data_IF_744409001461
#
_entry.id   IF_744409001461
#
_cell.length_a   1.000
_cell.length_b   1.000
_cell.length_c   1.000
_cell.angle_alpha   90.00
_cell.angle_beta   90.00
_cell.angle_gamma   90.00
#
_symmetry.space_group_name_H-M   'P 1'
#
loop_
_entity.id
_entity.type
_entity.pdbx_description
1 polymer ?
#
# COMPACT_ATOMS: atom_id res chain seq x y z
N UNK A 1 -13.78 22.59 -21.01
CA UNK A 1 -12.41 22.37 -20.36
C UNK A 1 -11.95 20.52 -20.02
N UNK A 2 -10.37 20.33 -20.84
CA UNK A 2 -10.50 18.72 -20.80
C UNK A 2 -9.16 18.78 -19.24
N UNK A 3 -10.11 17.87 -18.42
CA UNK A 3 -8.55 17.92 -16.93
C UNK A 3 -7.47 16.94 -17.87
N UNK A 4 -6.58 17.56 -17.24
CA UNK A 4 -5.00 16.72 -17.39
C UNK A 4 -5.16 15.44 -16.95
N UNK A 5 -6.05 15.02 -15.20
CA UNK A 5 -5.68 14.09 -14.86
C UNK A 5 -7.38 13.40 -14.77
N UNK A 6 -8.09 12.85 -14.50
CA UNK A 6 -9.43 11.94 -14.03
C UNK A 6 -9.33 11.04 -13.25
N UNK A 7 -9.83 11.13 -12.20
CA UNK A 7 -9.60 10.16 -10.95
C UNK A 7 -11.23 9.55 -11.06
N UNK A 8 -11.30 7.93 -11.53
CA UNK A 8 -12.61 8.17 -11.54
C UNK A 8 -12.97 5.99 -11.09
N UNK A 9 -13.72 5.74 -11.13
CA UNK A 9 -13.55 4.24 -10.58
C UNK A 9 -14.51 3.63 -12.06
N UNK A 10 -14.84 1.77 -12.83
CA UNK A 10 -14.61 1.42 -13.95
C UNK A 10 -16.08 1.83 -13.59
N UNK A 11 -17.05 1.95 -13.13
CA UNK A 11 -18.53 1.87 -13.40
C UNK A 11 -18.94 3.08 -13.75
N UNK A 12 -18.27 4.08 -13.35
CA UNK A 12 -18.23 6.11 -13.49
C UNK A 12 -17.51 5.48 -15.05
N UNK A 13 -16.96 5.52 -15.65
CA UNK A 13 -15.65 5.17 -16.65
C UNK A 13 -16.67 4.87 -17.61
N UNK A 14 -17.10 3.84 -17.52
CA UNK A 14 -18.37 2.98 -18.43
C UNK A 14 -19.69 4.04 -18.74
N UNK A 15 -19.84 4.94 -18.03
CA UNK A 15 -21.02 5.71 -18.15
C UNK A 15 -20.91 7.20 -18.88
N UNK A 16 -19.16 7.75 -18.45
CA UNK A 16 -18.31 8.63 -18.93
C UNK A 16 -18.27 8.15 -20.99
N UNK A 17 -18.36 7.06 -20.95
CA UNK A 17 -17.79 6.58 -22.48
C UNK A 17 -19.12 6.97 -23.37
N UNK A 18 -20.58 6.39 -22.17
CA UNK A 18 -21.45 6.51 -22.60
C UNK A 18 -22.33 8.07 -23.12
N UNK A 19 -22.15 8.68 -22.38
CA UNK A 19 -22.90 10.39 -22.34
C UNK A 19 -22.34 10.78 -23.39
N UNK A 20 -22.94 11.52 -24.10
CA UNK A 20 -22.49 12.79 -24.43
C UNK A 20 -22.28 13.95 -23.88
N UNK A 21 -22.62 13.71 -22.66
CA UNK A 21 -21.66 14.93 -21.79
C UNK A 21 -20.54 15.02 -21.88
N UNK A 22 -19.95 14.13 -21.82
CA UNK A 22 -18.35 13.70 -21.43
C UNK A 22 -17.77 13.67 -22.92
N UNK A 23 -18.39 13.65 -23.91
CA UNK A 23 -17.91 13.60 -25.37
C UNK A 23 -16.68 14.05 -25.76
N UNK A 24 -16.82 15.63 -25.32
CA UNK A 24 -15.87 16.67 -25.58
C UNK A 24 -14.13 16.48 -24.72
N UNK A 25 -14.34 15.63 -23.66
CA UNK A 25 -13.33 15.17 -22.67
C UNK A 25 -12.12 13.87 -24.20
N UNK A 26 -13.13 13.08 -24.33
CA UNK A 26 -12.81 11.99 -25.46
C UNK A 26 -12.51 12.63 -26.75
N UNK A 27 -12.77 13.97 -27.52
CA UNK A 27 -12.95 14.20 -28.43
C UNK A 27 -11.21 15.43 -28.48
N UNK A 28 -11.14 15.97 -27.28
CA UNK A 28 -9.89 16.86 -27.09
C UNK A 28 -8.60 15.33 -26.56
N UNK A 29 -9.01 14.45 -25.80
CA UNK A 29 -7.60 13.56 -25.33
C UNK A 29 -7.80 13.09 -26.80
N UNK A 30 -8.07 13.18 -27.64
CA UNK A 30 -7.80 11.83 -29.16
C UNK A 30 -7.11 12.85 -29.96
N UNK A 31 -7.55 14.22 -30.16
CA UNK A 31 -6.73 15.55 -30.34
C UNK A 31 -5.62 15.66 -30.01
N UNK A 32 -5.10 15.38 -28.77
CA UNK A 32 -3.76 15.70 -28.20
C UNK A 32 -3.33 14.22 -28.14
N UNK A 33 -3.41 12.97 -28.06
CA UNK A 33 -3.05 12.00 -28.75
C UNK A 33 -2.53 12.01 -30.33
N UNK A 34 -3.62 13.10 -31.19
CA UNK A 34 -2.79 12.38 -32.61
C UNK A 34 -2.02 13.80 -32.95
N UNK A 35 -2.00 14.71 -32.23
CA UNK A 35 -0.85 16.07 -32.16
C UNK A 35 0.44 15.76 -32.74
N UNK A 36 1.01 14.41 -31.55
CA UNK A 36 2.13 13.48 -31.39
C UNK A 36 2.20 12.29 -31.38
N UNK A 37 3.23 11.90 -32.12
CA UNK A 37 3.05 10.41 -32.08
C UNK A 37 3.91 9.85 -30.69
N UNK A 38 4.49 9.90 -30.09
CA UNK A 38 4.90 9.89 -28.68
C UNK A 38 3.79 10.09 -27.41
N UNK A 39 2.77 10.89 -27.70
CA UNK A 39 2.36 11.06 -26.88
C UNK A 39 1.32 10.11 -26.14
N UNK A 40 1.69 9.30 -24.84
CA UNK A 40 1.08 8.26 -24.68
C UNK A 40 0.06 8.87 -23.55
N UNK A 41 -1.28 7.75 -23.09
CA UNK A 41 -1.77 8.29 -21.90
C UNK A 41 -1.31 7.30 -20.74
N UNK A 42 -0.96 7.75 -19.86
CA UNK A 42 -1.27 7.23 -18.19
C UNK A 42 -2.33 6.34 -18.23
N UNK A 43 -2.52 5.30 -17.58
CA UNK A 43 -3.89 4.39 -17.21
C UNK A 43 -3.45 4.05 -15.79
N UNK A 44 -3.77 4.09 -14.49
CA UNK A 44 -3.48 3.48 -13.57
C UNK A 44 -4.60 2.37 -13.17
N UNK A 45 -4.37 1.52 -12.84
CA UNK A 45 -5.45 0.75 -12.48
C UNK A 45 -5.18 0.39 -10.71
N UNK A 46 -5.42 1.13 -9.79
CA UNK A 46 -5.41 0.36 -8.65
C UNK A 46 -6.17 -0.58 -7.76
N UNK A 47 -5.78 -1.35 -7.01
CA UNK A 47 -6.36 -2.50 -6.26
C UNK A 47 -6.30 -3.60 -7.58
N UNK A 48 -5.39 -3.65 -8.60
CA UNK A 48 -5.59 -4.47 -9.95
C UNK A 48 -6.23 -6.12 -9.38
N UNK A 49 -6.18 -6.57 -8.14
CA UNK A 49 -6.10 -7.90 -7.68
C UNK A 49 -7.98 -7.83 -7.35
N UNK A 50 -8.54 -7.23 -7.48
CA UNK A 50 -10.10 -6.68 -7.46
C UNK A 50 -10.88 -7.55 -8.36
N UNK A 51 -9.72 -6.73 -9.48
CA UNK A 51 -10.65 -7.75 -10.99
C UNK A 51 -10.35 -8.85 -11.54
N UNK A 52 -10.63 -10.26 -10.63
CA UNK A 52 -10.18 -11.36 -11.45
C UNK A 52 -11.52 -12.14 -11.36
N UNK A 53 -11.53 -12.82 -12.05
CA UNK A 53 -12.39 -13.54 -13.10
C UNK A 53 -13.47 -12.62 -13.79
N UNK A 54 -15.00 -12.81 -13.54
CA UNK A 54 -15.91 -11.74 -14.50
C UNK A 54 -15.83 -10.99 -14.67
N UNK A 55 -15.31 -10.39 -13.74
CA UNK A 55 -15.06 -8.53 -13.08
C UNK A 55 -13.67 -8.37 -14.07
N UNK A 56 -12.42 -9.15 -14.00
CA UNK A 56 -11.42 -8.45 -14.61
C UNK A 56 -11.76 -8.80 -16.20
N UNK A 57 -12.54 -9.54 -16.86
CA UNK A 57 -13.41 -9.74 -17.88
C UNK A 57 -14.38 -8.33 -18.60
N UNK A 58 -14.82 -8.13 -17.52
CA UNK A 58 -15.84 -6.64 -18.05
C UNK A 58 -14.81 -5.44 -18.01
N UNK A 59 -13.60 -5.64 -16.87
CA UNK A 59 -12.56 -4.29 -17.31
C UNK A 59 -12.11 -4.09 -18.25
N UNK A 60 -11.34 -5.36 -19.03
CA UNK A 60 -10.92 -5.64 -19.65
C UNK A 60 -11.42 -5.18 -21.45
N UNK A 61 -12.97 -5.40 -21.16
CA UNK A 61 -13.63 -5.22 -22.36
C UNK A 61 -14.35 -3.76 -22.81
N UNK A 62 -13.91 -2.70 -21.09
CA UNK A 62 -14.39 -1.56 -20.41
C UNK A 62 -12.83 -0.83 -21.30
N UNK A 63 -12.14 -1.39 -21.26
CA UNK A 63 -10.32 -0.73 -21.71
C UNK A 63 -10.54 -1.17 -23.18
N UNK A 64 -10.90 -1.95 -24.15
CA UNK A 64 -11.26 -1.99 -24.99
C UNK A 64 -12.03 -0.85 -25.39
N UNK A 65 -12.90 -0.56 -25.62
CA UNK A 65 -14.09 0.34 -25.56
C UNK A 65 -13.96 1.60 -25.64
N UNK A 66 -12.70 1.71 -24.23
CA UNK A 66 -11.81 3.41 -24.21
C UNK A 66 -10.87 3.74 -25.36
N UNK A 67 -9.92 2.44 -25.70
CA UNK A 67 -9.40 2.22 -26.93
C UNK A 67 -9.79 2.77 -28.30
N UNK A 68 -10.93 1.92 -28.34
CA UNK A 68 -11.85 2.35 -29.69
C UNK A 68 -12.27 3.61 -29.68
N UNK A 69 -12.98 4.11 -28.33
CA UNK A 69 -13.30 5.85 -28.24
C UNK A 69 -12.36 6.35 -29.03
N UNK A 70 -11.17 6.34 -28.43
CA UNK A 70 -9.97 7.69 -28.68
C UNK A 70 -9.66 6.69 -29.91
N UNK A 71 -9.51 6.26 -30.80
CA UNK A 71 -9.03 5.88 -31.56
C UNK A 71 -7.71 5.26 -31.74
N UNK A 72 -7.26 4.53 -30.51
CA UNK A 72 -5.69 4.50 -30.04
C UNK A 72 -5.81 3.00 -30.05
N UNK A 73 -4.19 2.32 -30.34
CA UNK A 73 -4.02 1.08 -30.14
C UNK A 73 -3.02 1.09 -28.68
N UNK A 74 -2.69 -0.05 -28.00
CA UNK A 74 -2.71 -0.57 -26.66
C UNK A 74 -1.02 -0.19 -26.45
N UNK A 75 -0.17 0.21 -27.55
CA UNK A 75 0.79 1.05 -27.45
C UNK A 75 1.15 2.54 -27.05
N UNK A 76 0.02 3.30 -27.46
CA UNK A 76 0.02 4.44 -26.92
C UNK A 76 -0.37 4.49 -25.41
N UNK A 77 -1.04 3.46 -24.72
CA UNK A 77 -1.15 3.75 -23.49
C UNK A 77 -0.13 2.77 -22.32
N UNK A 78 0.21 3.45 -21.38
CA UNK A 78 1.16 3.49 -20.25
C UNK A 78 0.72 2.82 -19.39
N UNK A 79 0.58 1.44 -18.70
CA UNK A 79 -0.41 0.80 -17.50
C UNK A 79 0.88 0.82 -16.48
N UNK A 80 0.08 1.19 -15.11
CA UNK A 80 0.58 0.97 -14.03
C UNK A 80 -0.76 0.03 -13.38
N UNK A 81 -0.44 -0.89 -12.64
CA UNK A 81 -0.99 -1.29 -12.04
C UNK A 81 -0.65 -1.81 -11.21
N UNK A 82 -1.67 -1.05 -9.43
CA UNK A 82 -1.26 -1.57 -8.06
C UNK A 82 -1.82 -2.79 -6.99
N UNK A 83 -1.11 -3.32 -6.32
CA UNK A 83 -1.60 -4.32 -5.61
C UNK A 83 -0.83 -4.58 -4.45
N UNK A 84 -1.68 -4.60 -3.37
CA UNK A 84 -1.22 -5.20 -2.25
C UNK A 84 -1.03 -6.73 -2.21
N UNK A 85 -1.53 -7.61 -3.13
CA UNK A 85 -2.29 -9.06 -2.46
C UNK A 85 -2.13 -10.26 -3.34
N UNK A 86 -0.65 -9.61 -4.62
CA UNK A 86 -0.42 -10.98 -5.73
C UNK A 86 0.61 -11.22 -5.00
N UNK A 87 0.45 -12.76 -5.11
CA UNK A 87 1.16 -13.62 -4.74
C UNK A 87 2.89 -13.25 -5.37
N UNK A 88 3.66 -13.24 -4.70
CA UNK A 88 5.36 -12.99 -5.51
C UNK A 88 6.51 -14.43 -5.02
N UNK A 89 5.96 -15.53 -3.83
CA UNK A 89 6.54 -16.42 -3.33
C UNK A 89 7.71 -16.93 -4.40
N UNK A 90 7.58 -16.80 -5.77
CA UNK A 90 8.14 -17.47 -7.14
C UNK A 90 8.54 -17.57 -8.12
N UNK A 91 8.97 -17.54 -9.14
CA UNK A 91 8.96 -16.99 -10.33
C UNK A 91 6.93 -17.44 -11.44
N UNK A 92 6.59 -18.89 -11.01
CA UNK A 92 5.37 -19.13 -11.43
C UNK A 92 4.73 -17.77 -10.79
N UNK A 93 4.56 -17.74 -9.39
CA UNK A 93 3.81 -16.39 -9.17
C UNK A 93 3.55 -15.54 -9.98
N UNK A 94 5.16 -14.79 -10.54
CA UNK A 94 5.47 -13.44 -11.11
C UNK A 94 4.59 -13.87 -12.76
N UNK A 95 4.93 -15.17 -13.27
CA UNK A 95 4.59 -15.31 -14.54
C UNK A 95 3.10 -15.40 -14.58
N UNK A 96 2.06 -15.54 -13.51
CA UNK A 96 0.73 -15.77 -13.27
C UNK A 96 0.25 -14.31 -13.41
N UNK A 97 0.99 -13.30 -12.53
CA UNK A 97 0.71 -11.79 -12.51
C UNK A 97 0.90 -10.83 -13.33
N UNK A 98 2.15 -11.32 -14.60
CA UNK A 98 2.51 -10.93 -15.63
C UNK A 98 1.26 -11.20 -16.44
N UNK A 99 0.61 -12.30 -16.73
CA UNK A 99 -0.26 -13.22 -17.64
C UNK A 99 -1.77 -12.02 -17.15
N UNK A 100 -2.30 -12.21 -15.96
CA UNK A 100 -3.10 -11.42 -15.58
C UNK A 100 -2.59 -9.98 -16.05
N UNK A 101 -1.98 -9.25 -16.06
CA UNK A 101 -1.73 -8.16 -16.14
C UNK A 101 -1.94 -7.94 -17.46
N UNK A 102 -1.36 -8.64 -18.45
CA UNK A 102 -1.62 -8.85 -20.32
C UNK A 102 -3.39 -8.74 -20.69
N UNK A 103 -3.83 -9.89 -19.99
CA UNK A 103 -5.15 -9.91 -19.78
C UNK A 103 -5.89 -8.98 -19.48
N UNK A 104 -6.16 -8.13 -18.30
CA UNK A 104 -6.47 -6.84 -18.35
C UNK A 104 -6.38 -5.77 -18.33
N UNK A 105 -5.48 -5.53 -19.01
CA UNK A 105 -4.76 -4.31 -19.80
C UNK A 105 -5.16 -4.59 -21.73
N UNK A 106 -5.73 -5.61 -21.72
CA UNK A 106 -6.69 -5.89 -23.21
C UNK A 106 -5.61 -5.80 -23.95
N UNK A 107 -4.14 -6.33 -23.83
CA UNK A 107 -2.98 -6.91 -24.78
C UNK A 107 -3.15 -7.77 -25.48
N UNK A 108 -3.22 -7.73 -26.84
CA UNK A 108 -3.31 -8.46 -27.83
C UNK A 108 -2.30 -9.57 -27.98
N UNK A 109 -0.94 -8.77 -27.52
CA UNK A 109 0.85 -9.47 -27.75
C UNK A 109 0.83 -8.91 -26.88
N UNK A 110 2.08 -9.79 -25.76
CA UNK A 110 3.19 -9.86 -24.64
C UNK A 110 3.59 -8.98 -24.85
N UNK A 111 3.18 -7.31 -23.91
CA UNK A 111 4.43 -6.66 -23.85
C UNK A 111 4.92 -6.74 -22.06
N UNK A 112 5.86 -6.43 -21.80
CA UNK A 112 6.13 -6.79 -20.56
C UNK A 112 6.42 -5.96 -19.79
N UNK A 113 5.21 -6.05 -18.72
CA UNK A 113 5.63 -5.22 -17.31
C UNK A 113 7.09 -5.45 -17.09
N UNK A 114 7.14 -4.44 -16.39
CA UNK A 114 7.87 -4.22 -14.73
C UNK A 114 7.72 -4.91 -13.93
N UNK A 115 7.66 -5.66 -13.06
CA UNK A 115 7.07 -6.30 -11.79
C UNK A 115 7.92 -5.53 -10.57
N UNK A 116 7.69 -4.63 -10.08
CA UNK A 116 8.10 -4.05 -9.36
C UNK A 116 7.61 -4.34 -7.23
N UNK A 117 8.29 -4.85 -7.05
CA UNK A 117 7.97 -5.36 -5.55
C UNK A 117 8.69 -4.43 -4.33
N UNK A 118 8.07 -4.10 -3.16
CA UNK A 118 8.73 -3.23 -2.00
C UNK A 118 9.88 -4.47 -1.19
N UNK A 119 11.04 -3.74 -1.24
CA UNK A 119 11.99 -4.85 -0.20
C UNK A 119 10.95 -4.36 1.17
N UNK A 120 10.65 -6.02 1.43
CA UNK A 120 10.39 -6.44 3.25
C UNK A 120 11.63 -5.49 3.94
N UNK A 121 11.49 -4.49 4.74
CA UNK A 121 12.37 -4.03 5.72
C UNK A 121 12.24 -5.51 6.28
N UNK A 122 13.86 -5.84 6.89
CA UNK A 122 14.44 -6.47 7.73
C UNK A 122 14.15 -5.92 8.94
N UNK A 123 14.41 -6.43 10.08
CA UNK A 123 14.57 -6.16 11.90
C UNK A 123 15.62 -6.94 11.50
N UNK A 124 16.67 -6.06 11.32
CA UNK A 124 18.11 -5.76 11.65
C UNK A 124 18.72 -5.52 12.82
N UNK A 125 18.05 -5.89 13.72
CA UNK A 125 18.67 -5.68 15.40
C UNK A 125 18.55 -7.02 16.10
N UNK A 126 19.59 -6.90 17.06
CA UNK A 126 19.89 -7.82 18.29
C UNK A 126 18.72 -7.26 19.54
N UNK A 127 17.46 -8.56 19.47
CA UNK A 127 17.10 -7.79 21.02
C UNK A 127 17.84 -7.74 21.53
N UNK A 128 17.87 -6.36 22.56
CA UNK A 128 18.72 -5.83 23.65
C UNK A 128 18.07 -5.53 24.90
N UNK A 129 17.40 -5.36 25.21
CA UNK A 129 16.51 -5.09 26.05
C UNK A 129 15.19 -5.82 26.30
N UNK A 130 14.12 -5.79 27.45
CA UNK A 130 12.81 -6.52 27.87
C UNK A 130 11.95 -5.31 27.94
N UNK A 131 10.57 -5.44 28.20
CA UNK A 131 10.01 -4.88 28.82
C UNK A 131 9.07 -5.66 30.13
N UNK A 132 8.89 -5.42 31.06
CA UNK A 132 8.64 -6.01 32.26
C UNK A 132 6.78 -6.39 32.01
N UNK A 133 6.05 -7.13 32.28
CA UNK A 133 4.81 -6.97 31.92
C UNK A 133 4.06 -6.33 33.24
N UNK A 134 4.82 -6.63 34.15
CA UNK A 134 4.67 -5.20 35.09
C UNK A 134 3.96 -3.81 34.95
N UNK A 135 5.29 -3.38 34.17
CA UNK A 135 5.27 -2.22 33.78
C UNK A 135 4.22 -1.81 32.76
N UNK A 136 3.77 -2.58 31.89
CA UNK A 136 2.94 -2.80 30.81
C UNK A 136 1.35 -2.56 31.24
N UNK A 137 0.95 -3.76 32.07
CA UNK A 137 -0.16 -3.75 33.15
C UNK A 137 -0.63 -2.45 34.05
N UNK A 138 0.83 -1.50 34.96
CA UNK A 138 0.50 -0.86 35.55
C UNK A 138 -0.02 0.93 34.13
N UNK A 139 0.85 0.35 33.47
CA UNK A 139 0.66 1.56 32.25
C UNK A 139 -0.84 2.14 32.17
N UNK A 140 -1.21 3.33 32.22
CA UNK A 140 -2.69 3.68 31.63
C UNK A 140 -2.86 4.16 30.27
N UNK A 141 -4.07 3.42 29.30
CA UNK A 141 -3.39 3.53 27.85
C UNK A 141 -4.08 4.51 27.95
N UNK A 142 -5.14 5.23 28.12
CA UNK A 142 -6.08 6.83 28.48
C UNK A 142 -4.81 7.75 28.57
N UNK A 143 -3.69 7.76 29.47
CA UNK A 143 -3.18 8.67 29.59
C UNK A 143 -1.68 8.97 27.61
N UNK A 144 -2.18 7.93 27.21
CA UNK A 144 -0.99 7.98 25.89
C UNK A 144 -2.20 8.42 24.93
N UNK A 145 -3.79 8.63 24.96
CA UNK A 145 -4.35 9.39 23.96
C UNK A 145 -4.92 10.57 24.52
N UNK A 146 -4.46 11.04 25.30
CA UNK A 146 -4.83 12.63 26.19
C UNK A 146 -4.09 13.89 25.04
N UNK A 147 -4.05 14.52 25.42
CA UNK A 147 -3.64 16.24 24.67
C UNK A 147 -1.64 15.88 24.92
N UNK A 148 -1.20 16.47 24.18
CA UNK A 148 0.58 16.26 23.59
C UNK A 148 1.21 16.56 25.15
N UNK A 149 0.68 17.38 25.97
CA UNK A 149 1.70 17.50 27.23
C UNK A 149 1.35 16.39 28.15
N UNK A 150 0.28 15.40 28.29
CA UNK A 150 0.18 14.40 28.80
C UNK A 150 0.84 12.91 28.02
N UNK A 151 0.59 12.81 27.10
CA UNK A 151 0.86 12.33 25.89
C UNK A 151 2.70 11.94 26.29
N UNK A 152 3.40 13.19 26.23
CA UNK A 152 5.18 13.14 26.47
C UNK A 152 5.41 12.74 27.71
N UNK A 153 4.70 13.44 29.05
CA UNK A 153 4.59 12.62 30.48
C UNK A 153 4.70 11.56 30.53
N UNK A 154 3.68 11.12 29.65
CA UNK A 154 2.81 9.28 29.96
C UNK A 154 4.26 8.45 29.35
N UNK A 155 5.11 9.14 28.15
CA UNK A 155 5.61 8.07 27.47
C UNK A 155 6.83 8.36 28.26
N UNK A 156 7.26 9.53 28.54
CA UNK A 156 8.50 9.72 28.96
C UNK A 156 8.78 9.05 30.85
N UNK A 157 7.83 8.96 31.65
CA UNK A 157 7.14 7.95 32.87
C UNK A 157 7.30 6.81 32.40
N UNK A 158 7.41 5.92 31.13
CA UNK A 158 6.91 4.63 31.13
C UNK A 158 8.51 4.24 30.64
N UNK A 159 9.06 5.01 29.56
CA UNK A 159 10.35 5.05 29.26
C UNK A 159 11.70 4.75 30.84
N UNK A 160 11.59 5.83 30.91
CA UNK A 160 12.22 5.96 31.97
C UNK A 160 12.62 5.33 32.92
N UNK A 161 11.32 3.69 33.28
CA UNK A 161 11.55 2.57 34.13
C UNK A 161 12.13 1.33 33.30
N UNK A 162 12.82 2.00 32.15
CA UNK A 162 13.25 0.61 31.41
C UNK A 162 15.00 0.57 31.19
N UNK A 163 15.37 -0.16 31.30
CA UNK A 163 17.04 -0.99 31.02
C UNK A 163 16.89 -0.08 29.96
N UNK A 164 18.18 0.75 30.09
CA UNK A 164 19.29 1.10 28.93
C UNK A 164 18.68 2.74 28.35
N UNK A 165 17.42 3.09 28.63
CA UNK A 165 16.80 4.19 28.39
C UNK A 165 17.35 5.16 29.76
N UNK A 166 18.07 6.61 28.74
CA UNK A 166 18.86 7.49 29.37
C UNK A 166 18.74 8.80 28.66
N UNK A 167 17.17 9.28 28.76
CA UNK A 167 17.04 10.44 27.27
C UNK A 167 16.29 11.41 28.06
N UNK A 168 16.47 12.22 27.65
CA UNK A 168 15.15 13.20 27.97
C UNK A 168 14.67 14.21 26.59
N UNK A 169 13.45 14.10 26.58
CA UNK A 169 12.72 14.76 25.29
C UNK A 169 11.84 15.48 25.80
N UNK A 170 12.25 17.00 24.77
CA UNK A 170 10.99 18.16 24.83
C UNK A 170 10.27 18.34 24.36
N UNK A 171 9.46 17.28 23.31
CA UNK A 171 8.80 17.39 22.01
C UNK A 171 7.86 15.77 22.06
N UNK A 172 6.51 15.50 21.70
CA UNK A 172 6.16 14.16 21.27
C UNK A 172 7.09 14.02 19.88
N UNK A 173 7.25 14.84 18.82
CA UNK A 173 8.11 14.64 17.51
C UNK A 173 9.74 14.15 18.19
N UNK A 174 10.53 14.66 19.06
CA UNK A 174 11.68 14.09 19.68
C UNK A 174 11.83 12.70 19.99
N UNK A 175 10.69 12.25 20.60
CA UNK A 175 10.72 10.94 21.88
C UNK A 175 10.43 9.99 20.33
N UNK A 176 9.56 10.18 19.87
CA UNK A 176 8.33 9.28 18.25
C UNK A 176 9.59 8.53 17.36
N UNK A 177 10.49 10.05 17.23
CA UNK A 177 11.33 9.34 16.20
C UNK A 177 12.72 8.86 17.22
N UNK A 178 12.95 8.85 18.63
CA UNK A 178 14.12 8.04 18.81
C UNK A 178 13.34 6.48 19.51
N UNK A 179 11.84 6.62 19.34
CA UNK A 179 11.07 5.20 19.36
C UNK A 179 11.25 4.56 18.01
N UNK A 180 11.27 5.33 16.83
CA UNK A 180 11.64 4.68 15.87
C UNK A 180 12.55 3.95 15.10
N UNK A 181 13.48 5.01 15.85
CA UNK A 181 15.04 3.80 15.68
C UNK A 181 15.23 2.84 16.73
N UNK A 182 14.92 2.97 17.84
CA UNK A 182 15.07 2.50 19.11
C UNK A 182 14.06 0.86 19.65
N UNK A 183 12.58 1.53 19.48
CA UNK A 183 11.54 0.19 19.72
C UNK A 183 12.01 -1.14 19.38
N UNK A 184 12.70 -1.05 18.34
CA UNK A 184 12.69 -2.61 17.73
C UNK A 184 13.83 -3.26 18.59
N UNK A 185 14.68 -2.67 19.41
CA UNK A 185 15.82 -3.17 20.18
C UNK A 185 14.72 -3.47 21.43
N UNK A 186 13.92 -3.52 21.72
CA UNK A 186 13.10 -3.75 22.87
C UNK A 186 12.00 -5.56 22.40
N UNK A 187 12.69 -6.49 23.22
CA UNK A 187 11.65 -7.47 23.34
C UNK A 187 10.30 -7.76 22.66
N UNK A 188 9.37 -7.45 23.33
CA UNK A 188 7.59 -7.15 22.73
C UNK A 188 7.70 -6.50 21.90
N UNK A 189 8.05 -5.55 21.39
CA UNK A 189 8.00 -5.11 19.85
C UNK A 189 8.84 -5.65 18.76
N UNK A 190 9.80 -6.69 18.78
CA UNK A 190 10.44 -7.03 17.62
C UNK A 190 9.78 -8.91 17.26
N UNK A 191 9.01 -8.79 18.41
CA UNK A 191 8.33 -9.95 18.57
C UNK A 191 7.02 -9.62 18.10
N UNK A 192 5.91 -8.92 18.43
CA UNK A 192 5.34 -8.40 17.29
C UNK A 192 5.09 -8.23 16.11
N UNK A 193 6.40 -7.15 15.70
CA UNK A 193 6.31 -7.30 14.24
C UNK A 193 6.60 -8.07 13.80
N UNK A 194 7.52 -9.54 14.39
CA UNK A 194 7.96 -10.83 13.70
C UNK A 194 6.63 -12.13 13.49
N UNK A 195 6.11 -11.30 14.67
CA UNK A 195 4.66 -12.63 14.74
C UNK A 195 3.87 -11.71 13.05
N UNK A 196 3.05 -10.43 13.47
CA UNK A 196 1.88 -9.90 12.91
C UNK A 196 2.70 -9.82 11.17
N UNK A 197 4.11 -9.68 11.10
CA UNK A 197 5.08 -9.94 9.66
C UNK A 197 4.39 -11.23 8.41
N UNK A 198 3.26 -10.57 7.49
CA UNK A 198 2.74 -11.38 6.48
C UNK A 198 1.86 -12.65 7.34
N UNK A 199 1.43 -12.17 8.07
CA UNK A 199 0.08 -13.08 8.80
C UNK A 199 -0.92 -11.79 9.30
N UNK A 200 -1.82 -13.03 9.58
CA UNK A 200 -3.12 -11.96 10.27
C UNK A 200 -3.14 -13.19 11.60
N UNK A 201 -2.70 -12.54 12.56
CA UNK A 201 -2.69 -13.35 14.01
C UNK A 201 -3.60 -13.07 14.96
N UNK A 202 -4.43 -14.05 15.96
CA UNK A 202 -5.33 -13.03 16.78
C UNK A 202 -4.34 -12.64 17.48
N UNK A 203 -5.31 -11.64 18.80
CA UNK A 203 -4.70 -11.28 19.93
C UNK A 203 -4.20 -12.10 21.16
N UNK A 204 -4.55 -13.38 21.52
CA UNK A 204 -4.81 -14.94 21.87
C UNK A 204 -3.20 -14.94 21.52
N UNK A 205 -3.26 -15.90 20.23
CA UNK A 205 -1.71 -16.20 20.10
C UNK A 205 -0.64 -15.15 19.78
N UNK A 206 -1.08 -13.93 19.81
CA UNK A 206 0.18 -12.97 19.78
C UNK A 206 0.65 -12.82 21.01
N UNK A 207 -0.53 -12.52 22.06
CA UNK A 207 -0.43 -12.58 23.30
C UNK A 207 0.32 -13.67 24.11
N UNK A 208 -0.11 -14.89 24.05
CA UNK A 208 0.73 -15.75 24.16
C UNK A 208 2.25 -15.93 23.60
N UNK A 209 2.58 -15.37 22.11
CA UNK A 209 3.76 -15.76 21.78
C UNK A 209 4.90 -14.75 22.41
N UNK A 210 4.32 -13.31 22.75
CA UNK A 210 5.09 -12.17 22.91
C UNK A 210 5.66 -12.95 24.57
N UNK A 211 4.78 -13.14 25.21
CA UNK A 211 4.50 -12.88 26.65
C UNK A 211 4.83 -14.19 27.18
N UNK A 212 5.40 -15.26 26.50
CA UNK A 212 4.97 -16.98 26.98
C UNK A 212 6.03 -17.42 28.01
N UNK A 213 7.30 -16.31 28.46
CA UNK A 213 8.47 -16.24 29.24
C UNK A 213 8.15 -15.81 30.58
N UNK A 214 7.08 -15.89 31.00
CA UNK A 214 6.92 -15.11 32.64
C UNK A 214 6.41 -16.09 33.25
#
# INVERSE_FOLDING_TARGET
FCPDILITNYSMLEYMLLRPREQKIWDDTRKWLDSNSENKMMFVIDEAHMYRGSSGGEVALLIRRLFHKLGISRNRVQFILTTASMPNRNQQDVNSVMKFANELTASDVEIPFCYLTGERETIDGQMKYDIPVELLLNSDPDRFEDNNDSKLSALMAFWNQLEGFDHSFSSLEEIYSWMYDNIVYYRPFHELIRYCRGNAVSLGELSSGIFTNL
#
